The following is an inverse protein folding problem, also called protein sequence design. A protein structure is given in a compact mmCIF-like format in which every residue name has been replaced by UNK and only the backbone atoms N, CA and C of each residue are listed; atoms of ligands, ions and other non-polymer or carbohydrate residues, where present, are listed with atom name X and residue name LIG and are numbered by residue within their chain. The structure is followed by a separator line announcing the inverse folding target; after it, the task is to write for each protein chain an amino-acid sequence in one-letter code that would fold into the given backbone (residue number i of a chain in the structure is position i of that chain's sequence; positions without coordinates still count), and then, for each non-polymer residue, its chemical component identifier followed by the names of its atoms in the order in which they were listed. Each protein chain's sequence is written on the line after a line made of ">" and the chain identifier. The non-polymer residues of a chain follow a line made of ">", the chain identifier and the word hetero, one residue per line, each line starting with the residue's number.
data_IF_711040186178
#
_entry.id   IF_711040186178
#
_cell.length_a   1.000
_cell.length_b   1.000
_cell.length_c   1.000
_cell.angle_alpha   90.00
_cell.angle_beta   90.00
_cell.angle_gamma   90.00
#
_symmetry.space_group_name_H-M   'P 1'
#
loop_
_entity.id
_entity.type
_entity.pdbx_description
1 polymer ?
#
# COMPACT_ATOMS: atom_id res chain seq x y z
N UNK A 1 8.53 -16.95 36.26
CA UNK A 1 9.90 -17.33 35.88
C UNK A 1 9.54 -16.96 34.25
N UNK A 2 9.32 -15.99 33.73
CA UNK A 2 9.21 -15.40 32.08
C UNK A 2 10.83 -15.80 31.54
N UNK A 3 10.71 -17.10 30.77
CA UNK A 3 11.99 -17.62 29.88
C UNK A 3 11.36 -16.61 28.68
N UNK A 4 12.78 -15.60 28.89
CA UNK A 4 12.57 -14.93 27.47
C UNK A 4 12.85 -15.43 26.28
N UNK A 5 11.82 -15.30 25.45
CA UNK A 5 11.73 -15.78 24.03
C UNK A 5 13.23 -15.48 23.22
N UNK A 6 14.00 -16.21 23.06
CA UNK A 6 14.97 -15.97 22.55
C UNK A 6 15.06 -16.35 21.39
N UNK A 7 14.00 -15.40 20.38
CA UNK A 7 13.97 -15.17 18.56
C UNK A 7 14.49 -14.00 18.69
N UNK A 8 15.98 -13.62 19.10
CA UNK A 8 16.63 -12.62 18.32
C UNK A 8 17.46 -13.60 17.13
N UNK A 9 17.54 -12.98 15.87
CA UNK A 9 18.19 -13.37 14.75
C UNK A 9 19.30 -13.41 14.81
N UNK A 10 20.46 -14.11 16.04
CA UNK A 10 21.98 -14.32 16.05
C UNK A 10 22.43 -15.43 14.79
N UNK A 11 21.60 -16.21 14.88
CA UNK A 11 22.33 -17.62 13.93
C UNK A 11 21.65 -18.25 12.62
N UNK A 12 20.52 -17.13 11.87
CA UNK A 12 19.66 -17.62 10.53
C UNK A 12 20.90 -17.36 9.51
N UNK A 13 21.90 -16.68 9.67
CA UNK A 13 22.24 -16.50 8.48
C UNK A 13 24.38 -17.28 8.24
N UNK A 14 24.54 -18.11 9.21
CA UNK A 14 25.55 -18.86 8.63
C UNK A 14 26.17 -19.08 7.04
N UNK A 15 26.61 -18.26 6.53
CA UNK A 15 27.06 -18.32 5.04
C UNK A 15 26.22 -18.25 3.70
N UNK A 16 25.01 -18.06 4.09
CA UNK A 16 24.01 -18.34 3.28
C UNK A 16 23.31 -16.78 2.69
N UNK A 17 23.03 -16.26 2.11
CA UNK A 17 22.33 -14.73 1.95
C UNK A 17 20.57 -15.81 1.70
N UNK A 18 19.80 -14.98 2.72
CA UNK A 18 18.22 -15.59 2.63
C UNK A 18 18.14 -15.13 1.70
N UNK A 19 16.81 -16.48 0.94
CA UNK A 19 15.57 -16.10 0.09
C UNK A 19 14.87 -14.74 0.19
N UNK A 20 13.73 -14.02 -0.22
CA UNK A 20 12.89 -13.35 0.09
C UNK A 20 11.86 -13.81 0.41
N UNK A 21 11.61 -14.93 0.04
CA UNK A 21 10.29 -15.73 0.83
C UNK A 21 10.44 -16.10 1.97
N UNK A 22 11.88 -16.45 2.53
CA UNK A 22 12.03 -16.88 4.34
C UNK A 22 12.48 -16.05 4.58
N UNK A 23 12.73 -14.44 4.62
CA UNK A 23 12.87 -13.55 4.97
C UNK A 23 11.38 -12.70 5.21
N UNK A 24 10.79 -12.88 4.51
CA UNK A 24 8.78 -12.67 4.48
C UNK A 24 8.34 -13.84 5.57
N UNK A 25 8.58 -14.50 4.98
CA UNK A 25 8.10 -15.97 6.18
C UNK A 25 8.51 -15.78 7.53
N UNK A 26 9.54 -15.02 7.87
CA UNK A 26 10.04 -14.76 9.31
C UNK A 26 9.57 -14.00 9.88
N UNK A 27 9.34 -12.57 9.05
CA UNK A 27 8.66 -11.34 9.32
C UNK A 27 7.49 -11.92 9.65
N UNK A 28 6.72 -11.96 8.75
CA UNK A 28 5.46 -12.67 9.20
C UNK A 28 5.02 -13.58 10.77
N UNK A 29 5.93 -14.26 10.95
CA UNK A 29 6.13 -15.24 11.91
C UNK A 29 5.79 -14.37 13.20
N UNK A 30 7.07 -13.50 13.09
CA UNK A 30 7.01 -12.39 14.56
C UNK A 30 6.09 -11.55 14.35
N UNK A 31 6.06 -10.71 13.53
CA UNK A 31 3.80 -10.23 13.51
C UNK A 31 3.03 -11.01 14.09
N UNK A 32 2.88 -12.09 13.80
CA UNK A 32 1.91 -13.08 14.18
C UNK A 32 1.69 -13.28 15.73
N UNK A 33 3.22 -13.26 16.38
CA UNK A 33 3.23 -13.88 17.54
C UNK A 33 3.52 -12.74 18.23
N UNK A 34 4.02 -11.45 18.12
CA UNK A 34 4.46 -10.27 18.57
C UNK A 34 2.58 -9.82 19.20
N UNK A 35 2.08 -9.45 17.86
CA UNK A 35 0.73 -9.07 18.18
C UNK A 35 0.11 -9.46 18.73
N UNK A 36 0.21 -11.12 18.86
CA UNK A 36 -0.28 -11.82 19.71
C UNK A 36 -0.48 -11.77 21.36
N UNK A 37 0.72 -12.07 21.51
CA UNK A 37 1.59 -11.33 23.04
C UNK A 37 1.47 -10.29 23.27
N UNK A 38 1.15 -9.10 22.38
CA UNK A 38 0.49 -7.62 22.83
C UNK A 38 -0.89 -7.89 23.57
N UNK A 39 -1.89 -8.85 22.37
CA UNK A 39 -3.20 -8.61 22.99
C UNK A 39 -3.62 -9.07 23.96
N UNK A 40 -2.56 -10.43 24.63
CA UNK A 40 -2.72 -10.98 26.14
C UNK A 40 -1.97 -10.23 27.29
N UNK A 41 -0.92 -9.10 27.16
CA UNK A 41 0.01 -8.38 27.76
C UNK A 41 0.20 -7.36 26.95
N UNK A 42 -0.92 -6.53 27.21
CA UNK A 42 -0.88 -5.23 26.52
C UNK A 42 -0.05 -4.01 27.43
N UNK A 43 0.32 -3.17 26.20
CA UNK A 43 0.13 -2.88 24.56
C UNK A 43 -0.11 -3.54 23.53
N UNK A 44 -0.48 -3.76 22.36
CA UNK A 44 0.14 -4.77 21.53
C UNK A 44 1.06 -3.16 20.63
N UNK A 45 2.15 -3.94 19.93
CA UNK A 45 2.70 -2.64 19.16
C UNK A 45 2.16 -1.92 18.19
N UNK A 46 2.44 -1.04 17.94
CA UNK A 46 1.83 0.15 16.96
C UNK A 46 2.01 -0.45 15.64
N UNK A 47 0.78 0.36 14.72
CA UNK A 47 1.22 -0.08 13.49
C UNK A 47 2.74 0.21 12.25
N UNK A 48 2.83 1.62 12.91
CA UNK A 48 4.00 2.36 12.85
C UNK A 48 5.45 1.32 13.34
N UNK A 49 5.57 0.80 14.36
CA UNK A 49 6.67 0.02 15.33
C UNK A 49 6.70 -1.10 14.18
N UNK A 50 5.43 -1.94 13.69
CA UNK A 50 6.05 -3.57 12.79
C UNK A 50 6.41 -2.56 11.44
N UNK A 51 5.97 -1.71 10.71
CA UNK A 51 6.59 -0.67 9.50
C UNK A 51 8.08 -0.54 9.39
N UNK A 52 8.61 -0.02 11.02
CA UNK A 52 9.54 0.55 11.57
C UNK A 52 10.61 -0.81 11.02
N UNK A 53 10.34 -1.82 11.90
CA UNK A 53 11.11 -3.37 12.09
C UNK A 53 11.02 -3.73 10.27
N UNK A 54 10.11 -3.77 9.39
CA UNK A 54 10.25 -4.50 8.74
C UNK A 54 10.72 -4.08 7.70
N UNK A 55 10.92 -2.72 7.07
CA UNK A 55 12.05 -1.89 6.55
C UNK A 55 13.23 -1.93 6.90
N UNK A 56 13.56 -1.65 8.30
CA UNK A 56 14.94 -2.51 8.85
C UNK A 56 15.69 -4.01 8.35
N UNK A 57 14.85 -4.71 8.88
CA UNK A 57 14.79 -5.86 8.25
C UNK A 57 15.42 -6.04 6.85
N UNK A 58 14.12 -5.58 5.54
CA UNK A 58 14.29 -5.86 4.28
C UNK A 58 15.95 -4.83 4.52
N UNK A 59 16.10 -3.75 4.28
CA UNK A 59 17.17 -3.26 4.12
C UNK A 59 18.69 -3.75 4.54
N UNK A 60 18.70 -4.34 6.03
CA UNK A 60 19.49 -5.14 6.15
C UNK A 60 20.02 -6.23 5.30
N UNK A 61 18.88 -7.07 5.26
CA UNK A 61 19.16 -8.27 4.51
C UNK A 61 19.11 -8.43 3.16
N UNK A 62 18.78 -7.29 2.66
CA UNK A 62 17.95 -7.30 1.52
C UNK A 62 18.54 -6.14 0.53
N UNK A 63 18.64 -5.28 0.80
CA UNK A 63 19.26 -3.82 -0.01
C UNK A 63 19.78 -3.51 -1.32
N UNK A 64 20.57 -5.13 -1.36
CA UNK A 64 21.16 -5.14 -2.83
C UNK A 64 20.26 -5.85 -3.80
N UNK A 65 19.05 -5.90 -3.58
CA UNK A 65 18.01 -7.23 -4.28
C UNK A 65 16.52 -5.98 -4.18
N UNK A 66 16.27 -5.16 -2.75
CA UNK A 66 15.33 -4.62 -3.38
C UNK A 66 15.95 -3.12 -2.92
N UNK A 67 14.91 -2.15 -2.76
CA UNK A 67 14.45 -0.56 -2.48
C UNK A 67 13.27 -0.77 -1.48
N UNK A 68 13.66 -0.26 -0.26
CA UNK A 68 12.41 0.31 1.00
C UNK A 68 12.75 1.95 0.97
N UNK A 69 11.32 2.31 0.86
CA UNK A 69 11.68 3.31 0.78
C UNK A 69 10.51 4.34 1.78
N UNK A 70 10.38 4.76 3.04
CA UNK A 70 9.64 5.27 3.84
C UNK A 70 9.17 6.28 3.55
N UNK A 71 8.05 6.46 3.90
CA UNK A 71 7.40 8.05 3.95
C UNK A 71 7.78 9.14 5.13
N UNK A 72 7.65 9.87 5.20
CA UNK A 72 7.03 10.94 5.95
C UNK A 72 5.77 11.13 6.13
N UNK A 73 5.13 11.45 7.26
CA UNK A 73 3.57 11.88 7.46
C UNK A 73 2.81 13.01 6.54
N UNK A 74 4.32 14.12 6.31
CA UNK A 74 3.80 14.95 5.30
C UNK A 74 3.31 14.15 3.63
N UNK A 75 4.44 13.36 3.43
CA UNK A 75 4.31 12.56 2.16
C UNK A 75 2.93 11.61 2.51
N UNK A 76 2.58 11.03 3.28
CA UNK A 76 1.51 10.04 3.53
C UNK A 76 0.33 10.45 3.20
N UNK A 77 0.40 11.94 4.02
CA UNK A 77 -0.89 12.72 3.88
C UNK A 77 -1.36 13.85 1.86
N UNK A 78 -0.37 13.14 1.15
CA UNK A 78 -0.36 13.33 -0.19
C UNK A 78 -0.28 11.85 -1.46
N UNK A 79 0.55 10.86 -0.89
CA UNK A 79 0.27 9.70 -1.66
C UNK A 79 -0.85 8.41 -0.81
N UNK A 80 -1.29 9.13 0.88
CA UNK A 80 -1.90 7.47 1.07
C UNK A 80 -0.95 6.66 1.42
N UNK A 81 0.32 6.60 1.15
CA UNK A 81 0.83 5.56 1.59
C UNK A 81 2.03 5.43 2.86
N UNK A 82 2.44 4.35 3.52
CA UNK A 82 3.46 4.26 4.68
C UNK A 82 5.07 4.19 4.17
N UNK A 83 5.04 3.48 2.86
CA UNK A 83 6.04 3.48 2.01
C UNK A 83 5.90 2.71 0.70
N UNK A 84 7.21 2.29 -0.11
CA UNK A 84 7.55 1.99 -1.35
C UNK A 84 8.25 0.97 -1.18
N UNK A 85 7.55 -0.02 -1.69
CA UNK A 85 8.83 -1.59 -2.03
C UNK A 85 9.13 -1.23 -3.39
N UNK A 86 10.51 -1.79 -3.66
CA UNK A 86 10.83 -2.30 -5.26
C UNK A 86 11.73 -3.46 -5.29
N UNK A 87 11.09 -4.56 -5.92
CA UNK A 87 11.99 -5.48 -5.84
C UNK A 87 12.48 -5.84 -7.33
N UNK A 88 13.92 -5.81 -7.40
CA UNK A 88 14.62 -5.01 -9.22
C UNK A 88 15.44 -6.38 -9.56
N UNK A 89 15.71 -6.39 -10.89
CA UNK A 89 17.14 -7.25 -11.37
C UNK A 89 17.73 -5.24 -11.67
N UNK A 90 18.00 -4.08 -11.40
CA UNK A 90 18.65 -3.37 -11.69
C UNK A 90 17.99 -2.29 -12.94
N UNK A 91 17.59 -3.36 -13.85
CA UNK A 91 16.83 -3.50 -15.39
C UNK A 91 15.43 -2.63 -15.30
N UNK A 92 14.80 -3.71 -14.82
CA UNK A 92 13.60 -3.96 -14.37
C UNK A 92 13.08 -4.24 -12.97
N UNK A 93 12.17 -3.57 -12.74
CA UNK A 93 11.23 -4.15 -10.84
C UNK A 93 10.53 -4.12 -10.96
N UNK A 94 9.14 -4.37 -9.98
CA UNK A 94 8.06 -4.10 -9.66
C UNK A 94 7.73 -3.17 -8.45
N UNK A 95 7.15 -2.36 -8.47
CA UNK A 95 7.36 -1.36 -6.72
C UNK A 95 5.84 -1.91 -6.70
N UNK A 96 5.72 -1.63 -5.55
CA UNK A 96 4.23 -1.81 -4.44
C UNK A 96 4.51 -0.56 -3.70
N UNK A 97 3.08 0.26 -3.57
CA UNK A 97 2.53 1.56 -3.07
C UNK A 97 2.05 0.71 -1.88
N UNK A 98 2.85 0.71 -0.57
CA UNK A 98 2.36 0.28 0.53
C UNK A 98 1.34 0.70 1.41
N UNK A 99 0.44 0.66 1.95
CA UNK A 99 -0.40 1.46 3.24
C UNK A 99 -0.32 0.12 4.32
N UNK A 100 0.18 0.22 5.37
CA UNK A 100 -0.17 -0.74 6.67
C UNK A 100 -1.06 -0.61 7.07
N UNK A 101 -1.50 -1.92 7.74
CA UNK A 101 -2.82 -1.47 8.54
C UNK A 101 -2.91 -3.00 9.19
N UNK A 102 -3.06 -2.31 10.91
CA UNK A 102 -3.37 -3.08 12.12
C UNK A 102 -4.33 -4.17 12.34
N UNK A 103 -4.49 -5.18 12.78
CA UNK A 103 -5.34 -5.60 13.25
C UNK A 103 -5.52 -5.08 14.56
N UNK A 104 -7.22 -5.28 14.62
CA UNK A 104 -7.61 -4.52 16.24
C UNK A 104 -7.42 -6.28 17.23
N UNK A 105 -7.98 -6.17 18.37
CA UNK A 105 -8.14 -7.48 18.93
C UNK A 105 -9.86 -8.16 18.61
N UNK A 106 -10.61 -7.05 17.99
CA UNK A 106 -11.68 -7.59 17.24
C UNK A 106 -11.65 -8.03 15.97
N UNK A 107 -10.09 -8.27 15.16
CA UNK A 107 -10.25 -8.99 14.03
C UNK A 107 -10.60 -7.69 12.88
N UNK A 108 -10.56 -6.13 13.38
CA UNK A 108 -11.11 -5.07 12.23
C UNK A 108 -9.48 -4.75 11.81
N UNK A 109 -9.89 -3.50 11.09
CA UNK A 109 -9.00 -2.70 10.54
C UNK A 109 -9.76 -0.93 10.62
N UNK A 110 -8.78 -0.11 10.39
CA UNK A 110 -9.12 1.09 10.24
C UNK A 110 -8.68 1.56 8.50
N UNK A 111 -9.97 1.33 7.56
CA UNK A 111 -9.81 1.34 6.18
C UNK A 111 -10.17 2.78 5.80
N UNK A 112 -11.36 3.40 6.63
CA UNK A 112 -12.19 4.57 6.48
C UNK A 112 -11.14 5.41 7.53
N UNK A 113 -10.50 6.21 6.42
CA UNK A 113 -9.69 7.11 6.88
C UNK A 113 -9.81 8.46 6.13
N UNK A 114 -10.49 9.47 6.88
CA UNK A 114 -10.47 10.80 5.76
C UNK A 114 -9.55 12.03 6.16
N UNK A 115 -8.49 12.47 4.82
CA UNK A 115 -7.70 13.43 5.14
C UNK A 115 -8.81 14.75 4.67
N UNK A 116 -9.05 15.48 6.02
CA UNK A 116 -9.57 17.21 5.53
C UNK A 116 -8.98 17.88 4.68
N UNK A 117 -7.43 17.74 4.97
CA UNK A 117 -6.42 18.52 3.87
C UNK A 117 -6.62 18.01 2.58
N UNK A 118 -7.04 17.00 2.50
CA UNK A 118 -7.02 16.58 0.84
C UNK A 118 -8.94 16.30 0.28
N UNK A 119 -9.88 16.53 0.94
CA UNK A 119 -11.15 16.05 1.20
C UNK A 119 -11.14 15.05 0.40
N UNK A 120 -10.18 13.69 0.82
CA UNK A 120 -10.27 12.30 0.06
C UNK A 120 -9.62 11.14 1.25
N UNK A 121 -10.42 10.79 0.92
CA UNK A 121 -9.90 8.90 1.66
C UNK A 121 -8.31 8.59 1.48
N UNK A 122 -8.18 8.02 1.97
CA UNK A 122 -6.75 7.63 2.03
C UNK A 122 -5.99 6.27 1.25
N UNK A 123 -6.72 5.70 1.21
CA UNK A 123 -7.38 4.60 -0.46
C UNK A 123 -7.21 5.34 -1.34
N UNK A 124 -7.62 6.22 -1.65
CA UNK A 124 -8.63 6.74 -3.30
C UNK A 124 -6.91 7.21 -3.81
N UNK A 125 -5.91 8.13 -2.13
CA UNK A 125 -4.78 8.80 -2.49
C UNK A 125 -4.17 7.92 -3.09
N UNK A 126 -3.99 6.58 -2.12
CA UNK A 126 -3.02 5.14 -2.24
C UNK A 126 -2.97 4.57 -3.52
N UNK A 127 -4.42 4.46 -4.53
CA UNK A 127 -4.46 3.99 -5.76
C UNK A 127 -4.18 5.49 -6.57
N UNK A 128 -4.44 6.17 -6.67
CA UNK A 128 -3.88 7.23 -7.36
C UNK A 128 -2.47 7.51 -7.64
N UNK A 129 -1.74 7.70 -6.20
CA UNK A 129 -0.08 7.58 -6.53
C UNK A 129 0.17 6.85 -7.20
N UNK A 130 -0.17 5.43 -6.71
CA UNK A 130 0.13 4.26 -7.10
C UNK A 130 0.82 3.83 -8.52
N UNK A 131 -0.74 4.67 -9.39
CA UNK A 131 -1.48 4.26 -10.51
C UNK A 131 -0.09 5.25 -11.88
N UNK A 132 0.24 6.62 -10.98
CA UNK A 132 1.15 7.43 -11.42
C UNK A 132 2.48 7.01 -11.56
N UNK A 133 2.92 6.61 -9.91
CA UNK A 133 4.05 5.90 -10.23
C UNK A 133 4.01 5.05 -10.59
N UNK A 134 3.42 3.99 -11.11
CA UNK A 134 3.33 2.84 -12.06
C UNK A 134 4.01 1.75 -10.70
N UNK A 135 3.57 1.66 -9.84
CA UNK A 135 3.32 1.06 -8.77
C UNK A 135 1.98 0.13 -8.23
N UNK A 136 2.06 -1.32 -7.68
CA UNK A 136 0.93 -1.94 -7.22
C UNK A 136 0.30 -1.56 -5.83
N UNK A 137 -0.77 -0.38 -5.90
CA UNK A 137 -1.43 -0.59 -4.67
C UNK A 137 -1.55 -1.36 -3.74
N UNK A 138 -1.31 -1.88 -2.82
CA UNK A 138 -1.67 -2.63 -1.73
C UNK A 138 -1.74 -2.12 -0.12
N UNK A 139 -2.41 -2.45 0.26
CA UNK A 139 -2.35 -2.91 1.96
C UNK A 139 -1.53 -3.84 2.54
N UNK A 140 -0.60 -3.78 3.27
CA UNK A 140 -0.30 -5.14 4.34
C UNK A 140 -0.99 -4.85 5.57
N UNK A 141 -1.57 -6.16 5.75
CA UNK A 141 -1.94 -6.36 6.99
C UNK A 141 -0.92 -6.95 7.98
N UNK A 142 -1.32 -6.42 9.18
CA UNK A 142 -0.58 -7.00 10.20
C UNK A 142 -1.49 -8.07 11.16
N UNK A 143 -1.59 -9.23 11.16
CA UNK A 143 -2.34 -9.95 11.52
C UNK A 143 -1.96 -11.33 12.92
N UNK A 144 -2.78 -11.11 13.80
CA UNK A 144 -2.55 -12.36 14.32
C UNK A 144 -3.95 -14.19 14.97
N UNK A 145 -5.03 -13.43 14.77
CA UNK A 145 -6.29 -13.95 14.90
C UNK A 145 -7.07 -14.25 13.73
N UNK A 146 -7.85 -15.47 13.47
CA UNK A 146 -9.02 -15.56 12.51
C UNK A 146 -8.94 -16.74 12.09
N UNK A 147 -10.49 -17.51 11.39
CA UNK A 147 -10.16 -18.25 10.09
C UNK A 147 -9.30 -17.63 8.93
N UNK A 148 -8.21 -18.20 8.60
CA UNK A 148 -7.82 -17.90 7.27
C UNK A 148 -7.69 -19.07 6.30
N UNK A 149 -8.66 -18.23 5.00
CA UNK A 149 -9.59 -18.49 3.49
C UNK A 149 -8.52 -18.12 2.33
N UNK A 150 -7.56 -18.14 2.22
CA UNK A 150 -7.04 -17.36 0.60
C UNK A 150 -8.64 -17.53 -0.41
N UNK A 151 -9.00 -17.02 -1.08
CA UNK A 151 -10.10 -16.92 -2.14
C UNK A 151 -9.39 -17.82 -3.58
N UNK A 152 -9.92 -18.93 -3.65
CA UNK A 152 -9.66 -19.82 -4.48
C UNK A 152 -8.56 -19.35 -5.74
N UNK A 153 -9.08 -18.13 -6.29
CA UNK A 153 -8.50 -17.63 -7.80
C UNK A 153 -7.33 -16.93 -7.53
N UNK A 154 -6.89 -17.10 -5.98
CA UNK A 154 -5.67 -16.16 -5.51
C UNK A 154 -4.68 -17.32 -5.30
N UNK A 155 -5.20 -18.39 -4.56
CA UNK A 155 -4.75 -19.35 -4.29
C UNK A 155 -4.16 -20.43 -5.24
N UNK A 156 -4.59 -20.41 -6.61
CA UNK A 156 -3.56 -21.20 -7.65
C UNK A 156 -2.42 -20.18 -7.95
N UNK A 157 -2.10 -19.61 -8.01
CA UNK A 157 -0.84 -18.49 -8.08
C UNK A 157 0.40 -18.37 -7.05
N UNK A 158 -0.07 -18.76 -5.87
CA UNK A 158 0.51 -18.76 -5.04
C UNK A 158 1.98 -20.21 -4.51
N UNK A 159 2.93 -19.02 -4.48
CA UNK A 159 3.93 -20.89 -3.84
C UNK A 159 3.64 -21.50 -2.70
N UNK A 160 3.97 -22.51 -2.92
CA UNK A 160 3.77 -23.52 -1.35
C UNK A 160 4.62 -23.35 0.14
N UNK A 161 5.09 -22.18 -0.35
CA UNK A 161 6.17 -22.12 0.90
C UNK A 161 5.41 -21.68 2.15
N UNK A 162 4.77 -22.48 2.97
CA UNK A 162 3.88 -22.09 4.20
C UNK A 162 4.84 -22.38 5.41
N UNK A 163 4.48 -21.73 6.53
CA UNK A 163 5.02 -22.03 8.14
C UNK A 163 4.11 -23.01 8.38
N UNK A 164 4.62 -23.97 9.13
CA UNK A 164 3.84 -25.33 9.89
C UNK A 164 2.82 -24.77 10.55
N UNK A 165 2.51 -23.47 11.00
CA UNK A 165 1.50 -22.97 11.78
C UNK A 165 0.53 -21.87 10.91
N UNK A 166 -0.31 -20.97 11.41
CA UNK A 166 -1.11 -19.86 10.87
C UNK A 166 0.20 -18.94 11.18
N UNK A 167 1.42 -18.54 11.28
CA UNK A 167 2.12 -17.30 11.38
C UNK A 167 2.66 -16.70 10.34
N UNK A 168 2.64 -17.67 8.89
CA UNK A 168 2.63 -16.95 7.47
C UNK A 168 1.65 -15.91 7.15
N UNK A 169 0.43 -15.58 8.34
CA UNK A 169 -0.81 -15.11 7.65
C UNK A 169 -0.43 -13.64 8.86
N UNK A 170 0.96 -13.60 9.25
CA UNK A 170 0.83 -12.65 10.44
C UNK A 170 1.13 -10.93 9.38
N UNK A 171 1.43 -11.60 7.97
CA UNK A 171 1.90 -10.57 6.92
C UNK A 171 0.95 -10.95 5.84
N UNK A 172 -0.31 -10.01 5.32
CA UNK A 172 -0.67 -10.31 4.09
C UNK A 172 -0.84 -9.15 3.44
N UNK A 173 -1.08 -9.47 2.09
CA UNK A 173 -1.06 -8.57 0.76
C UNK A 173 -2.28 -8.31 0.50
N UNK A 174 -2.92 -7.49 0.33
CA UNK A 174 -4.61 -7.09 -0.22
C UNK A 174 -4.18 -5.69 -0.76
N UNK A 175 -4.62 -6.48 -2.22
CA UNK A 175 -5.20 -5.58 -3.23
C UNK A 175 -5.66 -3.82 -2.78
N UNK A 176 -5.62 -2.98 -2.99
CA UNK A 176 -6.29 -1.24 -2.47
C UNK A 176 -7.32 -1.30 -3.26
N UNK A 177 -7.93 -1.40 -4.40
CA UNK A 177 -9.01 -1.88 -5.27
C UNK A 177 -9.96 -2.64 -4.35
N UNK A 178 -10.08 -4.03 -3.52
CA UNK A 178 -10.57 -4.59 -3.12
C UNK A 178 -11.51 -3.20 -1.80
N UNK A 179 -10.43 -2.33 -1.00
CA UNK A 179 -10.27 -1.56 -0.06
C UNK A 179 -11.47 -0.94 -1.00
N UNK A 180 -10.97 -0.26 -2.13
CA UNK A 180 -12.12 0.87 -2.14
C UNK A 180 -13.34 0.42 -2.31
N UNK A 181 -13.42 -1.42 -3.41
CA UNK A 181 -14.76 -1.51 -3.57
C UNK A 181 -15.34 -1.75 -2.24
N UNK A 182 -15.43 -1.75 -1.04
CA UNK A 182 -15.95 -2.02 -0.09
C UNK A 182 -16.09 -0.74 0.77
N UNK A 183 -15.14 0.27 0.65
CA UNK A 183 -15.95 1.48 0.76
C UNK A 183 -16.51 2.00 0.06
N UNK A 184 -16.79 2.05 -1.25
CA UNK A 184 -17.46 2.45 -2.03
C UNK A 184 -19.00 1.74 -1.87
N UNK A 185 -18.61 0.67 -2.13
CA UNK A 185 -20.31 -0.27 -1.35
C UNK A 185 -21.14 0.53 0.29
N UNK A 186 -19.95 1.04 0.86
CA UNK A 186 -20.57 1.38 2.37
C UNK A 186 -21.22 3.17 2.24
N UNK A 187 -20.68 3.78 1.01
CA UNK A 187 -20.80 5.21 1.02
C UNK A 187 -22.42 5.12 0.05
N UNK A 188 -22.26 4.19 -0.62
CA UNK A 188 -23.69 3.85 -1.40
C UNK A 188 -24.58 3.07 -0.71
N UNK A 189 -24.50 2.26 0.31
CA UNK A 189 -25.23 1.80 1.02
C UNK A 189 -26.03 3.14 2.36
N UNK A 190 -24.83 3.53 2.63
CA UNK A 190 -25.46 4.54 3.50
C UNK A 190 -26.36 5.68 2.64
N UNK A 191 -26.20 6.23 2.03
CA UNK A 191 -27.29 6.97 0.79
C UNK A 191 -28.13 6.55 0.48
N UNK A 192 -28.14 5.43 0.11
CA UNK A 192 -29.33 4.32 -0.35
C UNK A 192 -30.13 4.39 1.18
N UNK A 193 -30.26 3.95 2.07
CA UNK A 193 -30.41 2.89 3.32
C UNK A 193 -30.60 3.91 4.55
N UNK A 194 -29.96 5.00 4.57
CA UNK A 194 -29.23 5.62 5.98
C UNK A 194 -28.70 4.97 7.00
N UNK A 195 -27.84 3.50 6.94
CA UNK A 195 -27.67 2.88 7.67
C UNK A 195 -26.27 2.24 7.23
N UNK A 196 -25.09 2.77 8.53
CA UNK A 196 -23.98 2.16 8.20
C UNK A 196 -23.35 0.67 8.74
N UNK A 197 -23.50 -0.15 7.06
CA UNK A 197 -22.95 -1.19 6.97
C UNK A 197 -21.40 -1.56 7.29
N UNK A 198 -20.99 -2.21 8.21
CA UNK A 198 -19.44 -1.96 8.87
C UNK A 198 -18.94 -2.92 7.81
N UNK A 199 -17.99 -2.65 7.01
CA UNK A 199 -16.63 -3.10 6.41
C UNK A 199 -16.57 -4.32 6.88
N UNK A 200 -17.34 -5.44 6.06
CA UNK A 200 -16.74 -6.85 5.97
C UNK A 200 -14.85 -6.93 6.43
N UNK A 201 -14.81 -6.97 7.57
CA UNK A 201 -12.90 -7.13 7.58
C UNK A 201 -12.73 -8.57 7.39
N UNK A 202 -13.45 -9.52 7.46
CA UNK A 202 -13.12 -10.89 7.77
C UNK A 202 -13.02 -11.15 5.94
N UNK A 203 -14.18 -10.54 5.12
CA UNK A 203 -14.00 -10.77 3.74
C UNK A 203 -12.99 -10.43 3.13
N UNK A 204 -12.52 -8.80 3.72
CA UNK A 204 -11.14 -8.47 3.19
C UNK A 204 -9.81 -9.39 3.16
N UNK A 205 -10.10 -10.04 4.42
CA UNK A 205 -8.72 -11.03 5.06
C UNK A 205 -8.59 -11.99 4.04
N UNK A 206 -10.21 -12.32 3.74
CA UNK A 206 -9.93 -13.65 2.45
C UNK A 206 -9.52 -13.23 1.39
N UNK A 207 -9.92 -11.87 0.48
CA UNK A 207 -8.81 -11.71 -0.37
C UNK A 207 -7.30 -11.13 -0.49
N UNK A 208 -6.94 -11.06 1.12
CA UNK A 208 -5.60 -11.00 1.06
C UNK A 208 -4.55 -12.20 0.77
N UNK A 209 -3.35 -12.32 0.66
CA UNK A 209 -3.05 -13.35 0.55
C UNK A 209 -1.19 -13.29 1.59
N UNK A 210 -0.78 -14.29 1.71
CA UNK A 210 0.48 -14.09 2.72
C UNK A 210 1.35 -13.58 1.73
N UNK A 211 2.20 -12.62 1.94
CA UNK A 211 3.47 -11.76 1.43
C UNK A 211 4.46 -12.25 1.06
N UNK A 212 4.52 -13.39 1.87
CA UNK A 212 6.09 -14.03 1.63
C UNK A 212 5.97 -15.08 0.09
N UNK A 213 4.42 -15.27 -0.08
CA UNK A 213 3.99 -16.15 -1.09
C UNK A 213 3.72 -15.34 -2.38
N UNK A 214 2.90 -13.88 -2.78
CA UNK A 214 3.17 -13.01 -3.35
C UNK A 214 4.32 -12.97 -3.91
N UNK A 215 5.22 -12.27 -3.15
CA UNK A 215 6.62 -12.33 -2.88
C UNK A 215 8.04 -13.03 -2.98
N UNK A 216 7.36 -14.65 -3.41
CA UNK A 216 8.43 -15.63 -3.47
C UNK A 216 9.64 -15.79 -4.35
N UNK A 217 10.38 -14.98 -3.76
CA UNK A 217 11.79 -15.63 -5.10
C UNK A 217 12.41 -16.44 -4.79
N UNK A 218 11.81 -17.82 -4.34
CA UNK A 218 12.35 -19.28 -4.69
C UNK A 218 11.55 -20.27 -5.49
N UNK A 219 12.74 -20.24 -6.51
CA UNK A 219 12.29 -21.30 -7.28
C UNK A 219 12.39 -22.83 -7.24
N UNK A 220 11.14 -23.62 -7.59
CA UNK A 220 11.55 -25.18 -7.97
C UNK A 220 13.00 -25.47 -8.60
N UNK A 221 13.70 -26.38 -8.15
CA UNK A 221 15.10 -26.77 -8.97
C UNK A 221 14.23 -27.16 -10.39
N UNK A 222 14.29 -26.16 -11.63
CA UNK A 222 14.73 -26.23 -13.03
C UNK A 222 16.00 -26.43 -13.22
N UNK A 223 16.06 -27.35 -14.10
CA UNK A 223 17.47 -27.28 -14.39
C UNK A 223 18.44 -25.97 -15.40
N UNK A 224 17.25 -24.52 -15.60
CA UNK A 224 18.04 -23.67 -16.45
C UNK A 224 17.97 -22.41 -14.95
N UNK A 225 18.89 -21.75 -15.04
CA UNK A 225 19.07 -21.03 -13.87
C UNK A 225 19.40 -19.85 -14.75
N UNK A 226 18.29 -19.14 -14.81
CA UNK A 226 18.26 -17.70 -14.99
C UNK A 226 19.22 -16.83 -14.40
N UNK A 227 20.40 -16.71 -15.59
CA UNK A 227 21.45 -15.65 -14.91
C UNK A 227 21.48 -13.98 -14.52
N UNK A 228 20.25 -14.03 -14.68
CA UNK A 228 19.99 -12.91 -13.78
C UNK A 228 18.47 -11.93 -13.05
N UNK A 229 17.78 -13.53 -12.76
CA UNK A 229 16.69 -13.43 -11.88
C UNK A 229 15.00 -12.61 -12.11
N UNK A 230 15.06 -12.62 -14.51
CA UNK A 230 14.31 -12.16 -14.53
C UNK A 230 12.96 -12.83 -14.11
N UNK A 231 13.23 -14.74 -14.21
CA UNK A 231 12.29 -15.46 -13.87
C UNK A 231 11.54 -15.13 -13.03
N UNK A 232 12.32 -15.10 -12.11
CA UNK A 232 11.98 -14.68 -10.67
C UNK A 232 11.19 -13.63 -10.66
N UNK A 233 11.66 -12.57 -11.19
CA UNK A 233 10.98 -11.21 -11.18
C UNK A 233 9.31 -11.09 -11.70
N UNK A 234 9.55 -11.52 -13.01
CA UNK A 234 8.18 -12.41 -13.91
C UNK A 234 7.10 -12.96 -13.12
N UNK A 235 7.46 -14.09 -12.47
CA UNK A 235 6.97 -14.84 -11.79
C UNK A 235 6.17 -13.68 -10.27
N UNK A 236 7.14 -13.11 -9.66
CA UNK A 236 7.01 -11.83 -8.91
C UNK A 236 5.65 -11.12 -9.35
N UNK A 237 5.90 -10.68 -10.36
CA UNK A 237 4.88 -9.71 -11.57
C UNK A 237 3.80 -10.59 -11.64
N UNK A 238 3.89 -11.12 -11.85
CA UNK A 238 2.67 -12.45 -12.34
C UNK A 238 1.61 -12.15 -11.19
N UNK A 239 2.25 -12.93 -9.87
CA UNK A 239 1.49 -12.98 -8.84
C UNK A 239 0.68 -11.46 -8.10
N UNK A 240 1.50 -10.38 -8.35
CA UNK A 240 1.24 -9.08 -7.93
C UNK A 240 0.42 -8.27 -8.89
N UNK A 241 0.37 -8.73 -10.02
CA UNK A 241 -0.84 -8.75 -11.07
C UNK A 241 -1.88 -9.61 -10.75
N UNK A 242 -1.92 -10.28 -10.45
CA UNK A 242 -3.39 -11.58 -10.02
C UNK A 242 -4.32 -10.80 -8.83
N UNK A 243 -3.17 -10.50 -7.86
CA UNK A 243 -3.75 -9.42 -6.35
C UNK A 243 -4.38 -8.28 -7.53
N UNK A 244 -3.62 -7.85 -8.08
CA UNK A 244 -4.56 -6.53 -8.41
C UNK A 244 -5.57 -6.35 -8.85
N UNK A 245 -5.12 -7.60 -9.86
CA UNK A 245 -6.46 -7.70 -11.28
C UNK A 245 -8.16 -8.18 -10.26
N UNK A 246 -7.53 -8.92 -9.45
CA UNK A 246 -9.04 -9.58 -8.02
C UNK A 246 -9.65 -8.25 -7.49
N UNK A 247 -8.57 -7.33 -7.28
CA UNK A 247 -9.41 -6.06 -6.84
C UNK A 247 -9.97 -5.35 -7.70
N UNK A 248 -9.55 -4.77 -8.85
CA UNK A 248 -9.87 -4.53 -9.94
C UNK A 248 -11.28 -4.87 -10.39
N UNK A 249 -11.49 -6.24 -10.43
CA UNK A 249 -12.78 -7.17 -10.50
C UNK A 249 -13.45 -6.87 -9.61
N UNK A 250 -12.95 -6.72 -8.27
CA UNK A 250 -14.31 -6.16 -7.55
C UNK A 250 -14.57 -5.03 -7.19
N UNK A 251 -13.91 -4.21 -7.94
CA UNK A 251 -14.18 -2.90 -8.10
C UNK A 251 -15.39 -2.31 -8.84
N UNK A 252 -15.05 -3.48 -10.29
CA UNK A 252 -16.14 -2.78 -11.56
C UNK A 252 -17.38 -3.44 -11.15
N UNK A 253 -17.50 -4.63 -10.14
CA UNK A 253 -19.03 -4.96 -10.07
C UNK A 253 -19.61 -3.79 -9.01
N UNK A 254 -19.51 -2.35 -8.33
CA UNK A 254 -19.66 -1.75 -7.69
C UNK A 254 -19.68 -0.05 -8.34
N UNK A 255 -18.78 -0.26 -9.07
CA UNK A 255 -18.66 0.97 -10.17
C UNK A 255 -18.82 0.47 -11.43
N UNK A 256 -19.39 -0.01 -12.45
CA UNK A 256 -19.86 -0.60 -13.26
C UNK A 256 -19.35 0.79 -14.72
N UNK A 257 -19.51 2.17 -13.99
CA UNK A 257 -19.54 2.64 -15.37
C UNK A 257 -18.09 3.80 -15.07
N UNK A 258 -17.75 3.43 -13.88
CA UNK A 258 -16.12 4.02 -14.14
C UNK A 258 -15.54 5.28 -13.54
N UNK A 259 -16.41 5.98 -13.26
CA UNK A 259 -16.53 7.25 -13.11
C UNK A 259 -16.58 8.00 -11.71
N UNK A 260 -16.49 7.01 -10.48
CA UNK A 260 -16.94 7.78 -8.92
C UNK A 260 -15.90 6.79 -7.89
N UNK A 261 -14.63 7.75 -7.17
CA UNK A 261 -14.10 6.63 -6.59
C UNK A 261 -14.87 6.93 -5.18
N UNK A 262 -14.81 6.09 -3.99
CA UNK A 262 -15.32 7.00 -2.86
C UNK A 262 -15.78 7.98 -2.14
N UNK A 263 -14.28 9.20 -2.30
CA UNK A 263 -14.36 10.38 -2.09
C UNK A 263 -15.03 11.41 -3.20
N UNK A 264 -15.22 10.80 -4.00
CA UNK A 264 -16.22 11.71 -5.42
C UNK A 264 -17.63 11.69 -4.71
N UNK A 265 -18.02 10.64 -4.31
CA UNK A 265 -19.34 10.29 -4.16
C UNK A 265 -19.82 10.90 -2.45
N UNK A 266 -19.04 10.40 -1.86
CA UNK A 266 -18.97 11.27 -0.55
C UNK A 266 -18.98 12.71 -0.66
N UNK A 267 -17.68 13.29 -1.48
CA UNK A 267 -18.01 15.11 -2.12
C UNK A 267 -19.87 15.04 -1.98
N UNK A 268 -20.29 14.53 -3.06
CA UNK A 268 -21.77 15.29 -3.48
C UNK A 268 -22.42 15.39 -2.87
N UNK A 269 -22.45 14.32 -1.65
CA UNK A 269 -23.82 14.48 -0.78
C UNK A 269 -22.89 15.23 0.62
N UNK A 270 -21.83 15.77 0.98
CA UNK A 270 -21.40 16.96 2.45
C UNK A 270 -21.40 18.26 2.10
N UNK A 271 -21.81 18.59 1.12
CA UNK A 271 -21.68 20.07 0.82
C UNK A 271 -20.04 20.71 1.39
N UNK A 272 -19.36 19.94 1.20
CA UNK A 272 -17.93 20.49 1.37
C UNK A 272 -17.20 20.76 -0.28
N UNK A 273 -17.43 21.77 -0.15
CA UNK A 273 -17.00 22.88 -1.28
C UNK A 273 -15.68 22.60 -2.85
N UNK A 274 -15.56 23.28 -3.27
CA UNK A 274 -15.15 22.32 -4.80
C UNK A 274 -13.44 22.61 -4.07
N UNK A 275 -12.90 20.98 -4.19
CA UNK A 275 -12.05 20.42 -3.74
C UNK A 275 -11.36 19.85 -5.38
N UNK A 276 -9.83 19.96 -5.59
CA UNK A 276 -9.42 19.25 -7.14
C UNK A 276 -9.59 17.66 -7.43
N UNK A 277 -9.91 17.51 -8.58
CA UNK A 277 -10.75 16.62 -9.13
C UNK A 277 -10.00 15.54 -9.31
N UNK A 278 -9.89 14.48 -8.23
CA UNK A 278 -9.48 13.04 -8.12
C UNK A 278 -9.78 12.48 -9.10
N UNK A 279 -9.63 12.41 -10.55
CA UNK A 279 -9.80 11.81 -11.35
C UNK A 279 -8.89 10.61 -11.91
N UNK A 280 -9.54 9.41 -11.29
CA UNK A 280 -8.29 8.12 -11.76
C UNK A 280 -8.67 7.68 -12.98
N UNK A 281 -8.33 8.26 -14.03
CA UNK A 281 -8.24 7.97 -15.33
C UNK A 281 -7.79 6.46 -15.67
N UNK A 282 -9.10 5.71 -15.56
CA UNK A 282 -8.49 4.37 -15.81
C UNK A 282 -8.82 3.65 -17.60
N UNK A 283 -9.12 4.66 -18.51
CA UNK A 283 -9.26 5.11 -19.61
C UNK A 283 -8.53 4.53 -20.04
N UNK A 284 -7.15 4.77 -19.86
CA UNK A 284 -5.30 4.50 -20.61
C UNK A 284 -4.87 3.58 -19.85
N UNK A 285 -5.84 2.58 -19.57
CA UNK A 285 -5.12 1.33 -19.16
C UNK A 285 -4.62 0.29 -20.62
N UNK A 286 -3.05 0.37 -20.49
CA UNK A 286 -2.87 0.23 -21.92
C UNK A 286 -3.46 -1.12 -22.39
N UNK A 287 -4.22 -1.83 -23.54
CA UNK A 287 -4.61 -2.75 -23.59
C UNK A 287 -4.12 -3.83 -23.31
N UNK A 288 -5.23 -5.04 -22.83
CA UNK A 288 -4.69 -6.08 -21.78
C UNK A 288 -4.23 -7.08 -22.79
N UNK A 289 -4.11 -7.24 -24.05
CA UNK A 289 -3.64 -8.21 -24.44
C UNK A 289 -1.96 -8.21 -24.42
N UNK A 290 -1.19 -9.46 -23.63
CA UNK A 290 0.05 -9.98 -23.99
C UNK A 290 1.07 -9.24 -23.07
N UNK A 291 0.71 -8.25 -23.04
CA UNK A 291 1.91 -7.22 -21.84
C UNK A 291 2.18 -7.32 -20.64
N UNK A 292 1.21 -8.53 -20.26
CA UNK A 292 1.58 -9.44 -19.00
C UNK A 292 2.78 -10.05 -18.34
N UNK A 293 3.40 -10.19 -19.56
CA UNK A 293 4.78 -11.09 -19.87
C UNK A 293 6.02 -10.41 -19.70
N UNK A 294 5.76 -8.78 -20.36
CA UNK A 294 7.06 -7.87 -20.25
C UNK A 294 7.57 -7.57 -18.79
N UNK A 295 8.46 -7.53 -18.77
CA UNK A 295 8.92 -6.81 -17.31
C UNK A 295 8.94 -5.60 -17.78
N UNK A 296 8.48 -4.40 -16.67
CA UNK A 296 8.58 -3.16 -16.54
C UNK A 296 10.24 -2.52 -16.45
N UNK A 297 10.51 -1.67 -17.26
CA UNK A 297 11.82 -1.17 -16.84
C UNK A 297 11.60 -0.25 -15.36
N UNK A 298 12.51 -0.19 -14.90
CA UNK A 298 12.57 0.73 -13.66
C UNK A 298 12.49 2.39 -14.03
N UNK A 299 11.51 2.83 -13.15
CA UNK A 299 11.13 3.99 -13.10
C UNK A 299 12.87 4.85 -13.21
N UNK A 300 13.27 6.21 -13.58
CA UNK A 300 13.99 7.16 -13.07
C UNK A 300 14.38 7.55 -11.99
N UNK A 301 13.56 7.35 -11.26
CA UNK A 301 13.69 7.71 -10.19
C UNK A 301 14.29 6.67 -9.07
N UNK A 302 13.76 5.17 -9.20
CA UNK A 302 14.26 4.38 -8.75
C UNK A 302 16.04 4.21 -9.08
N UNK A 303 15.96 4.17 -10.37
CA UNK A 303 17.64 4.17 -10.72
C UNK A 303 18.45 4.65 -9.55
N UNK A 304 17.95 6.34 -9.92
CA UNK A 304 18.62 7.24 -9.32
C UNK A 304 19.05 6.83 -7.71
N UNK A 305 18.02 6.17 -7.07
CA UNK A 305 17.64 5.80 -5.58
C UNK A 305 18.39 4.70 -5.42
N UNK A 306 18.76 3.51 -6.94
CA UNK A 306 19.86 2.57 -6.66
C UNK A 306 21.31 3.08 -6.85
N UNK A 307 21.82 4.25 -7.57
CA UNK A 307 22.96 4.57 -7.92
C UNK A 307 23.30 5.49 -6.82
N UNK A 308 22.56 6.04 -5.91
CA UNK A 308 22.83 6.71 -4.20
C UNK A 308 23.68 5.96 -3.22
N UNK A 309 24.54 6.01 -3.61
CA UNK A 309 25.18 5.09 -2.57
C UNK A 309 25.01 5.90 -0.95
N UNK A 310 24.41 6.72 -0.99
CA UNK A 310 24.03 7.30 0.13
C UNK A 310 22.53 6.39 1.30
N UNK A 311 22.27 5.87 2.40
CA UNK A 311 21.28 5.53 2.32
C UNK A 311 20.30 5.81 3.33
N UNK A 312 20.48 7.51 2.82
CA UNK A 312 19.41 8.31 3.23
C UNK A 312 18.86 8.76 1.53
N UNK A 313 17.73 8.38 1.04
CA UNK A 313 17.20 8.57 -0.17
C UNK A 313 17.28 10.16 0.13
N UNK A 314 17.29 10.98 -1.00
CA UNK A 314 17.30 12.29 -2.03
C UNK A 314 15.58 12.73 -1.60
N UNK A 315 15.26 13.16 -0.44
CA UNK A 315 14.02 13.54 -0.53
C UNK A 315 13.37 13.58 -1.48
N UNK A 316 12.22 12.69 -2.34
CA UNK A 316 11.69 12.70 -3.48
C UNK A 316 11.33 14.10 -3.74
N UNK A 317 11.18 14.30 -4.51
CA UNK A 317 10.53 15.54 -5.47
C UNK A 317 9.00 15.58 -4.87
N UNK A 318 9.05 16.16 -3.98
CA UNK A 318 7.49 16.58 -3.51
C UNK A 318 7.08 17.08 -4.47
N UNK A 319 5.80 16.81 -5.44
CA UNK A 319 5.69 18.11 -6.44
C UNK A 319 5.65 18.88 -5.23
N UNK A 320 6.10 19.64 -6.16
CA UNK A 320 6.14 21.27 -5.24
C UNK A 320 5.48 21.94 -6.06
N UNK A 321 4.85 21.28 -7.00
CA UNK A 321 3.55 22.02 -7.73
C UNK A 321 2.66 20.57 -8.33
N UNK A 322 1.76 20.67 -7.55
CA UNK A 322 0.21 20.77 -7.81
C UNK A 322 0.24 22.41 -7.60
N UNK A 323 0.55 23.24 -8.73
CA UNK A 323 0.50 24.69 -8.56
C UNK A 323 -1.10 24.58 -8.47
N UNK A 324 -1.76 24.51 -7.47
CA UNK A 324 -3.15 25.20 -7.54
C UNK A 324 -2.83 26.73 -7.91
N UNK A 325 -3.12 27.15 -8.80
CA UNK A 325 -2.66 28.26 -9.04
C UNK A 325 -4.06 29.12 -8.53
N UNK A 326 -3.72 29.20 -7.18
CA UNK A 326 -4.34 30.60 -7.06
C UNK A 326 -4.10 31.95 -7.58
N UNK A 327 -4.94 32.00 -8.51
CA UNK A 327 -4.87 33.48 -8.95
C UNK A 327 -5.40 34.67 -7.49
N UNK A 328 -4.36 34.73 -7.53
CA UNK A 328 -4.21 35.87 -6.08
C UNK A 328 -4.12 37.18 -6.88
N UNK A 329 -4.50 37.56 -7.87
CA UNK A 329 -4.88 38.76 -8.54
C UNK A 329 -6.32 39.28 -8.84
N UNK A 330 -7.07 39.59 -7.69
CA UNK A 330 -7.86 41.10 -7.75
C UNK A 330 -7.87 41.26 -6.40
N UNK A 331 -7.09 41.05 -5.11
CA UNK A 331 -7.24 41.38 -3.90
C UNK A 331 -5.27 42.26 -3.05
N UNK A 332 -5.75 43.18 -4.13
CA UNK A 332 -4.93 44.46 -3.93
C UNK A 332 -5.76 45.22 -3.09
N UNK A 333 -4.50 45.61 -1.74
CA UNK A 333 -4.33 46.53 -1.02
C UNK A 333 -5.96 47.05 -0.20
N UNK A 334 -5.29 46.66 1.22
CA UNK A 334 -6.10 48.17 1.96
C UNK A 334 -5.04 49.37 1.62
N UNK A 335 -4.95 50.20 1.94
CA UNK A 335 -5.12 51.10 3.13
C UNK A 335 -5.38 52.50 2.78
N UNK A 336 -6.02 53.24 3.74
CA UNK A 336 -6.12 54.38 4.68
C UNK A 336 -6.10 55.78 3.85
N UNK A 337 -6.24 56.54 3.69
CA UNK A 337 -5.54 58.16 4.19
C UNK A 337 -6.61 58.84 4.57
N UNK A 338 -6.72 59.50 5.72
CA UNK A 338 -7.32 60.58 6.46
C UNK A 338 -7.28 61.64 5.56
N UNK A 339 -8.43 62.53 6.39
CA UNK A 339 -8.99 63.69 6.52
C UNK A 339 -9.60 64.63 4.66
N UNK A 340 -10.69 65.08 4.98
CA UNK A 340 -10.92 65.96 4.13
C UNK A 340 -12.47 66.45 4.36
N UNK A 341 -12.83 67.16 5.30
CA UNK A 341 -14.06 67.99 5.14
C UNK A 341 -14.72 68.22 3.81
N UNK A 342 -15.89 68.46 4.11
CA UNK A 342 -17.54 69.70 3.43
C UNK A 342 -18.53 69.45 3.47
N UNK A 343 -19.65 70.23 4.06
CA UNK A 343 -20.81 70.33 3.47
C UNK A 343 -21.25 70.42 2.29
N UNK A 344 -22.59 69.33 1.58
CA UNK A 344 -23.92 70.46 1.66
C UNK A 344 -25.16 69.82 1.42
N UNK A 345 -26.37 70.51 2.13
CA UNK A 345 -27.77 70.02 1.78
C UNK A 345 -28.29 68.61 1.87
#
# INVERSE_FOLDING_TARGET
>A
MITPYRYGPVDIWPGQRPSLCGLLKWMASDTFHWLGDGYRHAPPPGEETFTDLHIRHLRQAMGHRLKAIQFTKRQESFNGADWELWIHNRSHGIGLRIQAKKQSRKGQYGFWYWLHERSALQCDLLVHDALITQCVPVYLLYNHRGPWTVAQGLAQGLCGHTASDQSHYGCTLLSAFHVQAALFRLVIDNDLYGHYRNISHQRLRQMSAPWNQVLCDVQEPKEVRDSRGVATLKEIQRRSAALEQSGLEALGRVDPEGFSTPSQVQRDHSDLGDAPELRTRLDETPARGDAQTALRPLPQRVLRLLEADDPCPPEPDVPTSAVVLYDVTDAEERLVNERGRLYHS
#
